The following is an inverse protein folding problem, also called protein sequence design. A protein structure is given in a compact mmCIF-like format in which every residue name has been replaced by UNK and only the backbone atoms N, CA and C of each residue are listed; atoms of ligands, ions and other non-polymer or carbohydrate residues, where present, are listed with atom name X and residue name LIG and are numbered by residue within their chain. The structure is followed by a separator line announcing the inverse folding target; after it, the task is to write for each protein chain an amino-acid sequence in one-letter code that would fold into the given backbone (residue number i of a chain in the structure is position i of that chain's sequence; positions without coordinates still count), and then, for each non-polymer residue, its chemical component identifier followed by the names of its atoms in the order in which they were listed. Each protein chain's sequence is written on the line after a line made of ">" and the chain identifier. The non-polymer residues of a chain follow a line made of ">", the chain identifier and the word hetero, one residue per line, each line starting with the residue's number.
data_IF_644310318264
#
_entry.id   IF_644310318264
#
_cell.length_a   1.000
_cell.length_b   1.000
_cell.length_c   1.000
_cell.angle_alpha   90.00
_cell.angle_beta   90.00
_cell.angle_gamma   90.00
#
_symmetry.space_group_name_H-M   'P 1'
#
loop_
_entity.id
_entity.type
_entity.pdbx_description
1 polymer ?
#
# COMPACT_ATOMS: atom_id res chain seq x y z
N UNK A 1 4.01 -40.55 3.00
CA UNK A 1 4.22 -40.67 4.71
C UNK A 1 3.47 -39.34 4.51
N UNK A 2 2.70 -39.08 5.51
CA UNK A 2 1.94 -37.57 5.60
C UNK A 2 2.44 -36.49 6.61
N UNK A 3 2.13 -35.27 5.92
CA UNK A 3 2.54 -34.27 6.70
C UNK A 3 1.10 -33.78 7.43
N UNK A 4 1.12 -33.24 8.74
CA UNK A 4 0.13 -32.76 9.52
C UNK A 4 -0.08 -31.42 9.17
N UNK A 5 -1.46 -31.48 8.82
CA UNK A 5 -1.81 -29.95 8.57
C UNK A 5 -2.32 -29.49 9.82
N UNK A 6 -2.09 -28.42 10.31
CA UNK A 6 -1.94 -27.71 11.80
C UNK A 6 -3.09 -26.90 11.40
N UNK A 7 -4.46 -26.65 11.64
CA UNK A 7 -5.40 -26.48 11.77
C UNK A 7 -5.51 -25.19 13.15
N UNK A 8 -5.42 -23.61 12.67
CA UNK A 8 -5.62 -22.43 13.68
C UNK A 8 -7.32 -22.49 13.97
N UNK A 9 -8.03 -22.50 14.81
CA UNK A 9 -9.06 -21.49 15.14
C UNK A 9 -9.09 -20.09 15.77
N UNK A 10 -8.99 -19.02 14.71
CA UNK A 10 -8.88 -17.60 15.51
C UNK A 10 -10.32 -17.51 16.28
N UNK A 11 -10.55 -17.59 17.57
CA UNK A 11 -11.52 -17.18 18.46
C UNK A 11 -11.79 -15.55 18.36
N UNK A 12 -12.71 -15.03 17.77
CA UNK A 12 -13.20 -14.22 17.88
C UNK A 12 -13.69 -13.51 19.40
N UNK A 13 -13.56 -12.84 19.84
CA UNK A 13 -13.98 -12.38 21.12
C UNK A 13 -14.34 -10.80 20.37
N UNK A 14 -15.88 -10.60 20.66
CA UNK A 14 -16.34 -9.28 20.51
C UNK A 14 -16.74 -8.78 21.53
N UNK A 15 -15.96 -7.76 22.33
CA UNK A 15 -16.42 -6.56 23.46
C UNK A 15 -17.11 -5.81 22.69
N UNK A 16 -18.05 -5.40 22.81
CA UNK A 16 -19.20 -4.09 23.12
C UNK A 16 -18.49 -3.39 23.77
N UNK A 17 -18.52 -1.93 23.41
CA UNK A 17 -18.62 -0.98 24.18
C UNK A 17 -19.34 0.58 23.65
N UNK A 18 -20.62 0.50 24.55
CA UNK A 18 -21.48 1.82 23.96
C UNK A 18 -20.86 3.36 24.48
N UNK A 19 -21.71 4.18 23.98
CA UNK A 19 -21.15 5.09 24.42
C UNK A 19 -21.86 6.76 23.46
N UNK A 20 -23.67 7.21 24.28
CA UNK A 20 -24.33 7.90 23.81
C UNK A 20 -24.46 8.87 23.82
N UNK A 21 -25.15 9.53 23.10
CA UNK A 21 -25.65 10.93 23.50
C UNK A 21 -24.76 12.19 22.28
N UNK A 22 -25.87 12.87 21.78
CA UNK A 22 -25.89 14.77 21.79
C UNK A 22 -27.14 14.84 20.65
N UNK A 23 -28.17 15.62 21.42
CA UNK A 23 -29.92 15.67 20.89
C UNK A 23 -28.91 16.97 20.24
N UNK A 24 -29.58 17.45 19.13
CA UNK A 24 -30.29 18.84 18.96
C UNK A 24 -31.73 19.06 18.37
N UNK A 25 -32.39 19.25 18.39
CA UNK A 25 -34.08 19.26 18.08
C UNK A 25 -33.81 20.72 17.28
N UNK A 26 -34.21 21.41 16.48
CA UNK A 26 -35.31 22.65 15.82
C UNK A 26 -36.05 22.24 14.46
N UNK A 27 -37.32 22.82 15.16
CA UNK A 27 -38.27 23.34 14.30
C UNK A 27 -38.76 23.80 13.21
N UNK A 28 -39.62 23.10 12.19
CA UNK A 28 -40.54 24.24 11.41
C UNK A 28 -39.75 25.12 10.38
N UNK A 29 -39.89 24.89 8.78
CA UNK A 29 -41.31 26.18 8.23
C UNK A 29 -40.76 26.36 6.99
N UNK A 30 -41.61 26.06 5.80
CA UNK A 30 -42.68 26.57 4.76
C UNK A 30 -41.69 26.70 3.92
N UNK A 31 -42.67 26.23 2.41
CA UNK A 31 -42.81 26.20 1.12
C UNK A 31 -42.85 27.55 0.18
N UNK A 32 -42.07 27.88 -0.76
CA UNK A 32 -41.87 28.41 -1.81
C UNK A 32 -41.93 27.66 -3.05
N UNK A 33 -42.67 27.67 -4.13
CA UNK A 33 -42.73 27.62 -5.67
C UNK A 33 -42.21 28.64 -6.34
N UNK A 34 -42.60 28.49 -7.90
CA UNK A 34 -42.36 28.96 -9.23
C UNK A 34 -40.51 28.93 -9.28
N UNK A 35 -40.40 28.44 -10.56
CA UNK A 35 -41.04 28.32 -11.86
C UNK A 35 -39.69 28.39 -13.20
N UNK A 36 -40.06 27.92 -14.28
CA UNK A 36 -39.90 27.93 -15.55
C UNK A 36 -38.00 27.79 -15.42
N UNK A 37 -37.23 26.75 -16.62
CA UNK A 37 -37.86 26.49 -17.85
C UNK A 37 -36.47 25.94 -18.49
N UNK A 38 -36.37 24.63 -19.52
CA UNK A 38 -35.79 24.55 -20.39
C UNK A 38 -33.87 24.77 -20.20
N UNK A 39 -33.44 23.56 -20.53
CA UNK A 39 -32.85 23.09 -21.61
C UNK A 39 -31.96 21.48 -21.32
N UNK A 40 -32.83 20.57 -22.18
CA UNK A 40 -32.46 19.06 -22.59
C UNK A 40 -31.16 19.57 -23.65
N UNK A 41 -29.90 19.37 -22.82
CA UNK A 41 -28.76 18.76 -23.70
C UNK A 41 -28.18 17.09 -23.18
N UNK A 42 -28.71 16.22 -23.40
CA UNK A 42 -28.46 15.25 -23.86
C UNK A 42 -26.84 14.87 -24.05
N UNK A 43 -25.85 15.22 -23.24
CA UNK A 43 -24.65 13.78 -23.63
C UNK A 43 -24.18 13.45 -22.45
N UNK A 44 -24.19 12.06 -22.85
CA UNK A 44 -24.56 11.16 -22.81
C UNK A 44 -22.89 10.58 -22.37
N UNK A 45 -21.89 11.29 -21.24
CA UNK A 45 -20.47 10.85 -20.74
C UNK A 45 -21.16 9.36 -19.80
N UNK A 46 -20.80 8.76 -20.86
CA UNK A 46 -20.32 6.93 -19.88
C UNK A 46 -20.07 7.35 -18.66
N UNK A 47 -20.24 6.64 -17.77
CA UNK A 47 -19.51 6.86 -16.13
C UNK A 47 -18.32 6.18 -16.37
N UNK A 48 -17.40 6.82 -16.61
CA UNK A 48 -16.00 6.26 -15.99
C UNK A 48 -15.80 5.58 -14.88
N UNK A 49 -15.83 4.47 -14.68
CA UNK A 49 -15.72 3.86 -13.37
C UNK A 49 -14.66 4.34 -12.61
N UNK A 50 -15.07 5.49 -11.82
CA UNK A 50 -14.24 6.59 -10.85
C UNK A 50 -13.52 5.02 -9.55
N UNK A 51 -12.43 4.82 -9.80
CA UNK A 51 -11.92 3.97 -9.01
C UNK A 51 -11.98 4.89 -7.54
N UNK A 52 -12.69 4.29 -6.72
CA UNK A 52 -12.62 4.18 -5.19
C UNK A 52 -11.38 4.37 -3.89
N UNK A 53 -10.53 4.88 -4.38
CA UNK A 53 -9.63 4.89 -3.56
C UNK A 53 -9.09 6.10 -3.44
N UNK A 54 -8.81 7.08 -2.20
CA UNK A 54 -8.23 8.51 -2.20
C UNK A 54 -7.04 8.76 -3.19
N UNK A 55 -7.29 9.50 -3.95
CA UNK A 55 -6.18 10.04 -4.14
C UNK A 55 -4.34 10.36 -3.34
N UNK A 56 -5.05 10.88 -2.20
CA UNK A 56 -3.75 10.64 -0.83
C UNK A 56 -3.15 9.68 -0.70
N UNK A 57 -3.77 8.37 -0.78
CA UNK A 57 -3.03 7.28 -0.58
C UNK A 57 -1.86 6.41 -1.40
N UNK A 58 -1.98 7.15 -2.65
CA UNK A 58 -1.08 6.64 -3.95
C UNK A 58 0.08 7.51 -3.56
N UNK A 59 -0.29 8.95 -3.68
CA UNK A 59 1.31 9.88 -3.56
C UNK A 59 2.13 10.12 -2.36
N UNK A 60 1.02 9.27 -1.32
CA UNK A 60 1.91 9.10 0.06
C UNK A 60 2.93 7.95 -0.14
N UNK A 61 2.54 7.19 -0.80
CA UNK A 61 2.68 5.29 -0.64
C UNK A 61 4.14 5.99 -2.19
N UNK A 62 3.96 6.77 -2.98
CA UNK A 62 4.92 7.26 -4.10
C UNK A 62 6.17 7.52 -3.14
N UNK A 63 5.58 8.77 -2.36
CA UNK A 63 6.90 9.19 -1.68
C UNK A 63 7.52 8.52 -0.56
N UNK A 64 6.40 7.26 0.28
CA UNK A 64 7.65 7.03 0.78
C UNK A 64 8.49 5.82 0.05
N UNK A 65 7.75 5.15 -0.61
CA UNK A 65 8.92 4.09 -2.02
C UNK A 65 9.65 4.67 -2.17
N UNK A 66 9.92 5.95 -2.65
CA UNK A 66 10.90 6.83 -3.10
C UNK A 66 12.22 7.33 -1.73
N UNK A 67 11.84 7.35 -0.88
CA UNK A 67 12.27 7.47 0.57
C UNK A 67 12.98 6.10 0.76
N UNK A 68 12.15 4.80 0.69
CA UNK A 68 12.80 3.73 0.92
C UNK A 68 13.57 2.97 0.08
N UNK A 69 13.67 3.52 -1.45
CA UNK A 69 14.55 3.34 -2.51
C UNK A 69 15.93 4.08 -2.30
N UNK A 70 15.90 5.08 -1.81
CA UNK A 70 16.67 6.02 -1.06
C UNK A 70 17.97 5.54 0.21
N UNK A 71 17.34 5.07 0.76
CA UNK A 71 17.65 4.63 1.69
C UNK A 71 18.29 3.25 1.72
N UNK A 72 17.78 2.36 0.85
CA UNK A 72 18.22 1.29 0.16
C UNK A 72 19.48 1.46 -0.46
N UNK A 73 19.71 2.47 -1.31
CA UNK A 73 20.61 2.93 -2.23
C UNK A 73 21.92 3.38 -1.30
N UNK A 74 21.66 3.94 -0.72
CA UNK A 74 22.64 4.59 0.74
C UNK A 74 22.84 3.55 1.87
N UNK A 75 22.00 2.15 1.37
CA UNK A 75 22.69 0.98 2.71
C UNK A 75 22.24 2.15 3.96
N UNK A 76 21.44 2.42 4.44
CA UNK A 76 21.05 2.98 5.70
C UNK A 76 19.79 2.31 6.14
N UNK A 77 20.44 1.07 6.84
CA UNK A 77 19.22 0.06 7.75
C UNK A 77 18.83 0.55 8.49
N UNK A 78 19.24 1.93 9.21
CA UNK A 78 18.62 2.83 10.31
C UNK A 78 17.34 3.29 10.26
N UNK A 79 17.39 4.15 9.02
CA UNK A 79 16.23 4.36 7.99
C UNK A 79 15.10 3.85 8.06
N UNK A 80 15.62 2.43 7.33
CA UNK A 80 14.75 1.24 6.73
C UNK A 80 14.26 0.77 8.70
N UNK A 81 14.69 0.29 9.05
CA UNK A 81 14.08 0.43 10.79
C UNK A 81 12.95 0.80 10.86
N UNK A 82 12.95 2.58 11.08
CA UNK A 82 12.21 3.69 11.11
C UNK A 82 10.87 3.55 10.40
N UNK A 83 10.67 3.20 9.13
CA UNK A 83 9.97 2.95 8.40
C UNK A 83 9.01 1.91 8.42
N UNK A 84 9.19 1.02 9.40
CA UNK A 84 9.06 -0.34 9.63
C UNK A 84 7.51 0.21 11.15
N UNK A 85 6.72 -0.62 11.03
CA UNK A 85 5.75 -0.44 12.13
C UNK A 85 6.19 -0.64 14.00
N UNK A 86 5.86 0.11 14.58
CA UNK A 86 6.64 0.20 15.99
C UNK A 86 7.04 -1.09 16.41
N UNK A 87 6.00 -1.79 16.75
CA UNK A 87 6.37 -3.02 16.90
C UNK A 87 7.23 -4.41 15.80
N UNK A 88 7.62 -4.22 15.30
CA UNK A 88 8.01 -4.71 14.03
C UNK A 88 9.45 -4.12 13.66
N UNK A 89 9.97 -3.00 14.34
CA UNK A 89 11.47 -2.55 14.08
C UNK A 89 12.26 -3.37 14.55
N UNK A 90 12.42 -3.85 15.88
CA UNK A 90 13.53 -5.09 16.55
C UNK A 90 13.31 -5.82 15.58
N UNK A 91 12.36 -6.74 14.92
CA UNK A 91 12.42 -8.02 13.97
C UNK A 91 13.02 -7.38 13.03
N UNK A 92 13.21 -5.97 11.94
CA UNK A 92 13.40 -5.69 11.27
C UNK A 92 15.05 -5.43 11.42
N UNK A 93 15.28 -4.52 12.34
CA UNK A 93 17.05 -4.37 12.47
C UNK A 93 17.30 -5.59 12.91
N UNK A 94 17.56 -7.01 13.34
CA UNK A 94 17.59 -8.12 13.05
C UNK A 94 18.08 -8.74 11.87
N UNK A 95 16.76 -8.49 11.20
CA UNK A 95 16.73 -8.67 9.78
C UNK A 95 17.79 -8.25 9.00
N UNK A 96 17.87 -7.00 9.43
CA UNK A 96 19.24 -6.29 8.56
C UNK A 96 20.18 -6.08 8.93
N UNK A 97 20.72 -6.82 10.01
CA UNK A 97 21.85 -7.39 9.94
C UNK A 97 22.39 -8.28 8.61
N UNK A 98 23.88 -8.06 8.87
CA UNK A 98 24.64 -8.74 7.68
C UNK A 98 24.52 -10.19 7.87
N UNK A 99 24.37 -10.90 6.56
CA UNK A 99 24.28 -12.22 6.63
C UNK A 99 22.62 -12.99 7.19
N UNK A 100 21.96 -11.50 7.44
CA UNK A 100 19.99 -12.37 7.50
C UNK A 100 19.45 -11.85 5.93
N UNK A 101 18.14 -12.81 5.95
CA UNK A 101 17.56 -12.41 4.61
C UNK A 101 16.66 -11.39 3.57
N UNK A 102 16.93 -10.52 5.30
CA UNK A 102 16.67 -9.13 4.75
C UNK A 102 17.57 -8.37 3.88
N UNK A 103 18.84 -8.67 4.53
CA UNK A 103 20.07 -7.81 4.50
C UNK A 103 20.97 -8.42 3.43
N UNK A 104 20.26 -9.82 2.91
CA UNK A 104 20.93 -10.45 1.99
C UNK A 104 20.32 -10.22 0.75
N UNK A 105 19.11 -10.05 0.93
CA UNK A 105 17.85 -9.50 -0.18
C UNK A 105 17.90 -8.10 -0.67
N UNK A 106 18.13 -6.94 0.33
CA UNK A 106 18.68 -5.72 -0.24
C UNK A 106 19.67 -5.37 -0.94
N UNK A 107 21.14 -6.12 0.12
CA UNK A 107 22.29 -5.66 -0.08
C UNK A 107 22.96 -6.67 -0.70
N UNK A 108 23.01 -8.18 -0.99
CA UNK A 108 23.79 -8.82 -1.13
C UNK A 108 24.15 -8.19 -2.58
N UNK A 109 25.73 -8.42 -2.78
CA UNK A 109 26.45 -8.47 -4.38
C UNK A 109 26.11 -9.01 -5.64
N UNK A 110 25.22 -8.48 -6.61
CA UNK A 110 25.07 -8.79 -7.66
C UNK A 110 23.50 -9.70 -7.86
N UNK A 111 23.31 -9.04 -6.54
CA UNK A 111 21.55 -9.31 -6.34
C UNK A 111 21.00 -8.54 -6.87
N UNK A 112 19.09 -9.37 -7.03
CA UNK A 112 18.66 -8.45 -8.24
C UNK A 112 17.97 -6.78 -7.85
N UNK A 113 17.98 -7.00 -6.16
CA UNK A 113 17.40 -5.59 -5.63
C UNK A 113 18.55 -4.48 -6.22
N UNK A 114 19.79 -4.88 -5.53
CA UNK A 114 20.83 -3.82 -5.37
C UNK A 114 20.81 -3.13 -7.02
N UNK A 115 21.07 -4.04 -8.23
CA UNK A 115 21.09 -3.75 -9.62
C UNK A 115 19.84 -3.43 -9.90
N UNK A 116 18.51 -3.42 -9.07
CA UNK A 116 17.57 -2.58 -9.72
C UNK A 116 17.51 -1.25 -9.23
N UNK A 117 17.74 -1.12 -7.73
CA UNK A 117 18.10 0.45 -7.14
C UNK A 117 19.18 1.12 -7.25
N UNK A 118 20.20 0.54 -8.00
CA UNK A 118 20.98 1.06 -8.99
C UNK A 118 20.60 1.90 -10.05
N UNK A 119 20.13 1.11 -10.68
CA UNK A 119 19.73 1.46 -12.41
C UNK A 119 18.14 2.29 -11.80
N UNK A 120 17.63 3.00 -11.03
CA UNK A 120 16.30 3.71 -10.75
C UNK A 120 16.81 4.99 -10.59
N UNK A 121 15.68 5.75 -11.27
CA UNK A 121 16.08 6.87 -11.82
C UNK A 121 14.94 7.76 -10.96
N UNK A 122 14.79 7.54 -9.74
CA UNK A 122 14.23 8.18 -8.91
C UNK A 122 12.47 8.51 -9.04
N UNK A 123 12.03 7.90 -9.97
CA UNK A 123 10.83 7.52 -10.27
C UNK A 123 10.30 6.27 -10.04
N UNK A 124 9.10 6.11 -9.63
CA UNK A 124 8.47 4.90 -9.34
C UNK A 124 6.77 4.77 -9.72
N UNK A 125 6.55 4.18 -10.25
CA UNK A 125 4.98 3.45 -11.30
C UNK A 125 4.09 3.21 -10.75
N UNK A 126 3.13 1.80 -11.35
CA UNK A 126 1.85 1.81 -10.59
C UNK A 126 1.68 1.65 -9.06
N UNK A 127 0.86 2.09 -8.46
CA UNK A 127 0.99 1.35 -6.82
C UNK A 127 -0.39 0.79 -7.40
N UNK A 128 -0.56 -0.82 -6.29
CA UNK A 128 -1.26 -1.63 -6.27
C UNK A 128 -1.79 -1.77 -4.78
N UNK A 129 -3.05 -2.01 -4.67
CA UNK A 129 -3.53 -2.23 -2.88
C UNK A 129 -4.51 -2.88 -2.88
N UNK A 130 -4.47 -3.96 -1.68
CA UNK A 130 -5.05 -4.81 -1.60
C UNK A 130 -5.25 -5.56 0.00
N UNK A 131 -6.36 -4.34 0.69
CA UNK A 131 -6.95 -4.73 1.62
C UNK A 131 -5.75 -3.31 2.36
N UNK A 132 -5.29 -3.92 3.52
CA UNK A 132 -3.85 -3.49 4.16
C UNK A 132 -2.65 -3.67 3.80
N UNK A 133 -2.52 -3.59 2.42
CA UNK A 133 -0.98 -4.12 1.60
C UNK A 133 -1.29 -2.84 0.92
N UNK A 134 -0.25 -2.79 0.02
CA UNK A 134 0.57 -1.86 -1.25
C UNK A 134 1.47 -2.31 -1.85
N UNK A 135 1.83 -2.54 -3.28
CA UNK A 135 2.93 -2.88 -3.47
C UNK A 135 3.05 -1.44 -4.85
N UNK A 136 4.13 -0.64 -4.80
CA UNK A 136 4.37 0.26 -5.67
C UNK A 136 5.42 -0.56 -6.48
N UNK A 137 5.47 -0.27 -7.80
CA UNK A 137 6.47 -0.54 -8.46
C UNK A 137 7.51 0.44 -8.85
N UNK A 138 8.79 -0.03 -8.94
CA UNK A 138 9.59 0.96 -9.25
C UNK A 138 10.51 0.69 -10.57
N UNK A 139 10.81 -0.64 -11.20
CA UNK A 139 11.48 -1.19 -11.83
C UNK A 139 10.51 -2.30 -12.79
N UNK A 140 11.04 -2.32 -13.59
CA UNK A 140 10.47 -3.50 -14.89
C UNK A 140 12.00 -4.10 -15.15
N UNK A 141 11.90 -5.84 -14.43
CA UNK A 141 13.30 -6.81 -14.79
C UNK A 141 12.95 -7.54 -15.94
N UNK A 142 14.45 -7.77 -16.00
CA UNK A 142 13.90 -9.64 -16.95
C UNK A 142 13.05 -10.54 -16.65
N UNK A 143 12.93 -10.82 -17.78
CA UNK A 143 12.08 -12.42 -17.52
C UNK A 143 10.27 -11.99 -17.34
N UNK A 144 10.72 -10.78 -17.63
CA UNK A 144 8.35 -10.35 -17.51
C UNK A 144 8.55 -10.33 -15.88
N UNK A 145 9.29 -10.17 -14.48
CA UNK A 145 9.55 -9.80 -13.17
C UNK A 145 9.02 -8.47 -13.53
N UNK A 146 8.42 -7.51 -12.30
CA UNK A 146 8.68 -6.30 -11.98
C UNK A 146 9.41 -5.91 -10.57
N UNK A 147 10.05 -5.22 -10.01
CA UNK A 147 10.33 -4.51 -8.61
C UNK A 147 9.72 -3.92 -7.80
N UNK A 148 9.17 -4.44 -6.97
CA UNK A 148 8.13 -3.81 -6.12
C UNK A 148 8.79 -3.57 -4.62
N UNK A 149 8.10 -1.99 -3.84
CA UNK A 149 8.20 -1.77 -2.75
C UNK A 149 7.20 -2.63 -1.86
N UNK A 150 6.69 -2.94 -0.84
CA UNK A 150 5.69 -3.91 -0.30
C UNK A 150 5.68 -2.91 1.25
N UNK A 151 4.28 -2.28 1.02
CA UNK A 151 3.49 -1.57 2.19
C UNK A 151 2.97 -2.27 2.99
N UNK A 152 2.60 -2.59 4.59
CA UNK A 152 1.48 -2.81 5.12
C UNK A 152 0.82 -1.90 5.90
N UNK A 153 -0.43 -1.60 6.27
CA UNK A 153 -1.22 -0.39 6.54
C UNK A 153 -1.66 -1.04 7.75
N UNK A 154 -1.20 -0.14 9.47
CA UNK A 154 -1.72 -0.51 10.41
C UNK A 154 -2.34 0.88 11.22
N UNK A 155 -3.39 0.54 11.99
CA UNK A 155 -3.79 2.17 12.26
C UNK A 155 -4.12 3.27 11.14
N UNK A 156 -4.50 2.68 9.61
CA UNK A 156 -4.27 3.93 9.27
C UNK A 156 -3.10 4.17 9.05
N UNK A 157 -2.04 3.81 8.61
CA UNK A 157 -0.63 4.17 8.57
C UNK A 157 0.13 3.55 7.81
N UNK A 158 0.77 3.89 6.92
CA UNK A 158 1.49 2.65 5.96
C UNK A 158 3.01 2.52 6.45
N UNK A 159 3.24 1.38 6.73
CA UNK A 159 4.88 1.13 6.99
C UNK A 159 5.44 0.34 6.03
N UNK A 160 6.86 0.03 5.83
CA UNK A 160 7.57 -0.36 5.35
C UNK A 160 7.79 -1.92 5.47
N UNK A 161 7.51 -2.77 4.80
CA UNK A 161 7.79 -4.54 4.93
C UNK A 161 9.10 -5.39 4.12
N UNK A 162 9.26 -4.73 3.59
CA UNK A 162 10.06 -5.35 2.11
C UNK A 162 9.71 -4.74 0.67
N UNK A 163 10.87 -5.24 0.12
CA UNK A 163 11.10 -5.61 -1.57
C UNK A 163 10.50 -6.95 -2.20
N UNK A 164 9.94 -6.89 -3.21
CA UNK A 164 9.84 -8.38 -3.65
C UNK A 164 10.03 -8.20 -4.95
N UNK A 165 9.81 -9.56 -5.89
CA UNK A 165 10.09 -9.22 -7.27
C UNK A 165 8.76 -10.29 -8.28
N UNK A 166 7.79 -9.77 -7.90
CA UNK A 166 6.65 -11.06 -8.82
C UNK A 166 6.59 -10.83 -10.37
N UNK A 167 6.09 -11.79 -10.87
CA UNK A 167 5.78 -11.83 -12.39
C UNK A 167 5.12 -10.81 -12.71
N UNK A 168 5.06 -10.16 -13.98
CA UNK A 168 4.05 -9.24 -14.45
C UNK A 168 3.28 -9.66 -14.07
N UNK A 169 2.72 -10.93 -15.02
CA UNK A 169 1.34 -11.36 -14.19
C UNK A 169 0.72 -11.25 -13.30
N UNK A 170 1.46 -11.20 -12.07
CA UNK A 170 1.22 -11.66 -10.57
C UNK A 170 0.98 -10.78 -10.25
N UNK A 171 1.50 -10.06 -10.38
CA UNK A 171 1.69 -8.26 -10.11
C UNK A 171 0.31 -7.10 -10.71
N UNK A 172 0.38 -7.64 -12.41
CA UNK A 172 -0.94 -7.72 -12.55
C UNK A 172 -2.12 -7.99 -12.38
N UNK A 173 -2.46 -9.36 -11.90
CA UNK A 173 -3.54 -9.53 -11.18
C UNK A 173 -3.95 -9.95 -9.97
N UNK A 174 -2.87 -8.61 -9.38
CA UNK A 174 -2.93 -8.24 -7.51
C UNK A 174 -3.30 -7.20 -7.27
N UNK A 175 -4.19 -7.24 -6.29
CA UNK A 175 -4.59 -5.83 -5.81
C UNK A 175 -5.76 -4.91 -6.80
N UNK A 176 -5.95 -3.84 -6.36
CA UNK A 176 -6.83 -2.62 -7.72
C UNK A 176 -5.73 -1.33 -7.54
N UNK A 177 -5.69 -0.93 -8.64
CA UNK A 177 -4.58 -0.22 -9.41
C UNK A 177 -5.10 1.23 -8.57
N UNK A 178 -3.84 1.98 -7.95
CA UNK A 178 -4.49 3.18 -7.14
C UNK A 178 -3.95 4.41 -8.31
N UNK A 179 -5.30 4.40 -8.84
CA UNK A 179 -4.92 5.63 -9.82
C UNK A 179 -5.18 6.88 -9.42
#
# INVERSE_FOLDING_TARGET
>A
MMYPRIVYPAMCVVVGLSIGCKDTKRDSGSLGDDGLTLAAGSQSAAPIPVSTLPTSDRDKLHSLAQKVLGFIKNKDTEALVLMAAPQDRQKMSQSLQAGQSMYETLFASGGWCGKAVEAWQEEVGETRIKDRQARVKFMDLEDKRVAVVVFQKEDGVWYFQGVDNPSLDTYGSWGVSAR
#
